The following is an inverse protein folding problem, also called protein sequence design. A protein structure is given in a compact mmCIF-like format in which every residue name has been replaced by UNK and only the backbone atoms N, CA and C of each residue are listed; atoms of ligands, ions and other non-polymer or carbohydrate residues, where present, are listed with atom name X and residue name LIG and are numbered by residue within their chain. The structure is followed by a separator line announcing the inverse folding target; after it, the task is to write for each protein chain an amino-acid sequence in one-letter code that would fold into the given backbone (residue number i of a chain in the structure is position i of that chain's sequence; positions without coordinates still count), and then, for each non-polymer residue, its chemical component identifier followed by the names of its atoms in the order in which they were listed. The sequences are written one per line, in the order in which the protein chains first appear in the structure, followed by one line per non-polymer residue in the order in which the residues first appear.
data_IF_157624141314
#
_entry.id   IF_157624141314
#
_cell.length_a   1.000
_cell.length_b   1.000
_cell.length_c   1.000
_cell.angle_alpha   90.00
_cell.angle_beta   90.00
_cell.angle_gamma   90.00
#
_symmetry.space_group_name_H-M   'P 1'
#
loop_
_entity.id
_entity.type
_entity.pdbx_description
1 polymer ?
#
# COMPACT_ATOMS: atom_id res chain seq x y z
N UNK A 1 4.62 -10.29 -8.40
CA UNK A 1 5.01 -10.21 -9.67
C UNK A 1 4.06 -8.99 -10.06
N UNK A 2 3.73 -8.62 -11.15
CA UNK A 2 2.92 -7.50 -11.69
C UNK A 2 1.79 -8.23 -12.16
N UNK A 3 0.82 -7.33 -12.20
CA UNK A 3 -0.55 -7.78 -12.85
C UNK A 3 -0.59 -8.15 -14.06
N UNK A 4 -0.05 -6.72 -15.08
CA UNK A 4 0.52 -6.49 -16.32
C UNK A 4 1.69 -7.60 -16.64
N UNK A 5 1.04 -8.25 -17.46
CA UNK A 5 2.20 -9.77 -17.96
C UNK A 5 2.34 -9.59 -19.26
N UNK A 6 1.24 -9.01 -19.99
CA UNK A 6 1.74 -8.81 -21.88
C UNK A 6 0.73 -7.90 -21.94
N UNK A 7 1.27 -7.18 -22.91
CA UNK A 7 0.30 -5.90 -23.88
C UNK A 7 -0.57 -6.77 -24.93
N UNK A 8 -1.76 -5.89 -25.30
CA UNK A 8 -2.54 -6.34 -26.02
C UNK A 8 -3.03 -4.81 -26.65
N UNK A 9 -2.77 -5.01 -28.34
CA UNK A 9 -2.92 -3.78 -28.88
C UNK A 9 -3.96 -3.83 -30.00
N UNK A 10 -4.21 -2.67 -30.45
CA UNK A 10 -6.05 -2.45 -31.24
C UNK A 10 -5.67 -3.67 -32.48
N UNK A 11 -4.82 -4.27 -33.26
CA UNK A 11 -5.37 -4.95 -34.00
C UNK A 11 -4.86 -6.55 -33.44
N UNK A 12 -5.37 -6.48 -32.03
CA UNK A 12 -5.61 -7.80 -31.47
C UNK A 12 -4.44 -8.74 -31.43
N UNK A 13 -3.41 -8.55 -31.54
CA UNK A 13 -1.95 -8.88 -31.20
C UNK A 13 -1.60 -8.60 -30.02
N UNK A 14 -0.63 -9.26 -29.22
CA UNK A 14 -0.24 -9.39 -27.96
C UNK A 14 1.00 -9.48 -27.97
N UNK A 15 1.74 -9.41 -26.88
CA UNK A 15 3.66 -9.36 -26.63
C UNK A 15 3.21 -9.56 -25.14
N UNK A 16 3.88 -10.73 -24.94
CA UNK A 16 4.50 -10.61 -23.50
C UNK A 16 5.64 -9.81 -22.90
N UNK A 17 5.80 -9.48 -21.79
CA UNK A 17 6.20 -8.75 -21.32
C UNK A 17 7.60 -9.76 -20.22
N UNK A 18 8.82 -8.97 -20.40
CA UNK A 18 9.86 -9.52 -19.52
C UNK A 18 9.38 -9.62 -18.32
N UNK A 19 9.53 -9.65 -17.17
CA UNK A 19 9.16 -10.08 -15.73
C UNK A 19 10.27 -8.83 -15.15
N UNK A 20 11.39 -9.22 -15.75
CA UNK A 20 12.50 -8.12 -15.01
C UNK A 20 12.17 -6.39 -15.40
N UNK A 21 11.19 -6.08 -15.98
CA UNK A 21 10.73 -4.66 -16.41
C UNK A 21 9.94 -3.75 -14.86
N UNK A 22 10.47 -2.67 -14.64
CA UNK A 22 9.78 -2.17 -13.46
C UNK A 22 8.39 -1.50 -13.85
N UNK A 23 7.53 -0.84 -13.23
CA UNK A 23 5.82 -0.83 -12.92
C UNK A 23 6.44 0.64 -14.44
N UNK A 24 7.19 1.71 -14.12
CA UNK A 24 7.16 2.68 -14.48
C UNK A 24 7.43 2.22 -16.54
N UNK A 25 8.23 1.76 -16.68
CA UNK A 25 8.69 0.73 -18.22
C UNK A 25 7.63 0.24 -18.63
N UNK A 26 6.77 -0.51 -17.95
CA UNK A 26 5.76 -1.40 -18.51
C UNK A 26 3.89 -0.22 -18.37
N UNK A 27 4.15 0.80 -17.65
CA UNK A 27 3.15 1.51 -18.03
C UNK A 27 3.34 2.57 -19.06
N UNK A 28 4.52 3.28 -19.84
CA UNK A 28 4.75 3.93 -21.05
C UNK A 28 4.33 2.87 -21.79
N UNK A 29 5.23 1.23 -21.88
CA UNK A 29 4.58 0.60 -23.10
C UNK A 29 3.44 0.28 -23.24
N UNK A 30 2.42 0.07 -21.99
CA UNK A 30 0.95 0.08 -22.10
C UNK A 30 0.21 0.78 -22.77
N UNK A 31 0.96 2.23 -22.01
CA UNK A 31 0.25 3.47 -22.55
C UNK A 31 0.39 3.28 -24.37
N UNK A 32 0.96 3.38 -24.62
CA UNK A 32 1.80 3.39 -26.15
C UNK A 32 0.71 1.81 -27.24
N UNK A 33 0.75 0.97 -26.19
CA UNK A 33 0.47 -0.11 -27.21
C UNK A 33 -1.57 -0.11 -27.12
N UNK A 34 -1.83 0.56 -26.12
CA UNK A 34 -3.82 0.97 -26.06
C UNK A 34 -3.80 1.98 -27.21
N UNK A 35 -2.83 2.81 -28.31
CA UNK A 35 -3.58 3.71 -28.97
C UNK A 35 -2.39 3.22 -30.29
N UNK A 36 -1.54 2.13 -30.22
CA UNK A 36 -1.14 2.05 -31.51
C UNK A 36 -0.50 0.57 -31.93
N UNK A 37 -0.66 0.21 -33.55
CA UNK A 37 -0.88 -1.19 -33.69
C UNK A 37 0.92 -1.48 -32.73
N UNK A 38 1.11 -3.22 -33.30
CA UNK A 38 1.82 -3.54 -32.88
C UNK A 38 3.62 -2.93 -33.71
N UNK A 39 3.45 -2.40 -34.93
CA UNK A 39 4.52 -2.23 -35.73
C UNK A 39 4.45 -0.66 -35.45
N UNK A 40 3.84 0.10 -35.04
CA UNK A 40 3.86 1.02 -34.67
C UNK A 40 4.59 1.67 -33.65
N UNK A 41 3.92 0.98 -32.35
CA UNK A 41 4.32 0.60 -31.36
C UNK A 41 6.13 0.42 -30.87
N UNK A 42 6.47 -0.37 -31.89
CA UNK A 42 7.94 -1.16 -32.19
C UNK A 42 9.02 0.32 -32.35
N UNK A 43 8.06 1.28 -33.43
CA UNK A 43 8.70 2.21 -34.01
C UNK A 43 8.89 3.25 -32.66
N UNK A 44 7.76 3.96 -31.78
CA UNK A 44 8.01 4.20 -30.61
C UNK A 44 8.93 3.47 -29.43
N UNK A 45 8.70 2.47 -29.08
CA UNK A 45 9.92 1.69 -28.61
C UNK A 45 11.15 1.74 -29.01
N UNK A 46 11.36 2.17 -30.18
CA UNK A 46 12.85 1.93 -30.92
C UNK A 46 13.73 3.31 -30.04
N UNK A 47 15.16 2.38 -29.55
CA UNK A 47 15.45 3.35 -28.43
C UNK A 47 16.92 4.74 -29.29
N UNK A 48 16.62 4.59 -30.35
CA UNK A 48 17.55 5.19 -31.46
C UNK A 48 17.18 6.31 -32.14
N UNK A 49 15.59 6.14 -32.20
CA UNK A 49 14.45 7.06 -32.66
C UNK A 49 13.26 7.60 -32.13
N UNK A 50 12.83 6.52 -31.08
CA UNK A 50 11.45 6.53 -30.57
C UNK A 50 11.34 7.23 -28.94
N UNK A 51 10.76 6.97 -28.43
CA UNK A 51 10.23 7.51 -27.39
C UNK A 51 11.71 7.61 -26.45
N UNK A 52 12.46 6.58 -26.52
CA UNK A 52 13.02 6.33 -25.13
C UNK A 52 14.57 7.41 -25.48
N UNK A 53 14.53 7.42 -27.24
CA UNK A 53 14.86 8.53 -27.80
C UNK A 53 15.06 10.04 -27.29
N UNK A 54 13.78 10.18 -27.60
CA UNK A 54 13.11 11.39 -27.10
C UNK A 54 12.98 12.34 -25.76
N UNK A 55 12.45 10.77 -24.81
CA UNK A 55 12.48 11.43 -23.23
C UNK A 55 14.71 11.76 -23.10
N UNK A 56 15.14 11.00 -23.26
CA UNK A 56 16.82 11.05 -23.29
C UNK A 56 17.04 12.34 -23.59
N UNK A 57 16.53 13.15 -24.85
CA UNK A 57 16.84 14.49 -25.13
C UNK A 57 16.38 15.65 -24.10
N UNK A 58 15.20 15.43 -23.90
CA UNK A 58 14.53 15.90 -22.92
C UNK A 58 14.99 16.36 -21.50
N UNK A 59 15.28 15.12 -21.21
CA UNK A 59 15.21 14.99 -19.84
C UNK A 59 17.01 14.03 -19.07
N UNK A 60 17.70 14.16 -20.08
CA UNK A 60 18.81 13.26 -19.73
C UNK A 60 18.77 11.55 -20.09
N UNK A 61 19.79 11.07 -19.62
CA UNK A 61 19.73 9.94 -19.38
C UNK A 61 18.87 9.08 -18.19
N UNK A 62 18.11 7.83 -18.63
CA UNK A 62 17.57 7.68 -17.95
C UNK A 62 18.01 6.19 -16.95
N UNK A 63 18.75 5.73 -18.28
CA UNK A 63 19.96 4.57 -17.40
C UNK A 63 20.70 4.75 -16.87
N UNK A 64 21.85 5.68 -16.59
CA UNK A 64 22.55 6.30 -15.65
C UNK A 64 21.52 7.26 -14.64
N UNK A 65 20.42 7.22 -14.33
CA UNK A 65 19.77 7.64 -13.02
C UNK A 65 19.46 6.44 -12.37
N UNK A 66 18.34 5.35 -13.05
CA UNK A 66 18.65 3.75 -13.02
C UNK A 66 19.70 3.19 -12.19
N UNK A 67 20.96 3.57 -12.60
CA UNK A 67 22.21 3.30 -12.34
C UNK A 67 22.71 3.36 -10.88
N UNK A 68 22.10 5.18 -10.81
CA UNK A 68 22.36 5.57 -9.24
C UNK A 68 21.77 5.83 -8.54
N UNK A 69 20.54 5.18 -8.77
CA UNK A 69 19.44 4.72 -7.39
C UNK A 69 19.44 3.05 -7.28
N UNK A 70 20.22 2.02 -7.97
CA UNK A 70 20.49 0.58 -7.96
C UNK A 70 19.39 -0.33 -7.97
N UNK A 71 19.40 -0.87 -7.69
CA UNK A 71 18.28 -1.95 -7.60
C UNK A 71 16.87 -1.64 -6.51
N UNK A 72 15.69 -0.88 -7.41
CA UNK A 72 14.57 -0.19 -6.32
C UNK A 72 13.90 -0.98 -5.24
N UNK A 73 13.94 -2.44 -6.04
CA UNK A 73 13.92 -3.59 -4.64
C UNK A 73 15.41 -4.08 -4.47
N UNK A 74 16.19 -4.03 -3.31
CA UNK A 74 17.20 -4.62 -3.05
C UNK A 74 17.52 -5.81 -2.91
N UNK A 75 18.11 -7.14 -3.10
CA UNK A 75 18.00 -8.61 -3.00
C UNK A 75 18.01 -8.64 -1.40
N UNK A 76 17.15 -9.82 -1.43
CA UNK A 76 17.00 -9.81 0.46
C UNK A 76 16.05 -8.81 0.98
N UNK A 77 15.33 -7.86 0.36
CA UNK A 77 14.53 -7.07 1.34
C UNK A 77 13.71 -7.74 1.87
N UNK A 78 13.57 -7.57 3.58
CA UNK A 78 12.43 -8.11 4.17
C UNK A 78 11.77 -6.73 4.67
N UNK A 79 10.18 -6.35 5.08
CA UNK A 79 9.92 -6.23 5.95
C UNK A 79 9.89 -5.36 7.18
N UNK A 80 10.61 -4.69 7.82
CA UNK A 80 10.87 -4.23 9.25
C UNK A 80 9.78 -4.77 10.39
N UNK A 81 9.99 -4.86 11.44
CA UNK A 81 9.05 -5.75 12.39
C UNK A 81 8.00 -4.59 12.58
N UNK A 82 6.66 -4.61 12.70
CA UNK A 82 5.59 -4.16 12.68
C UNK A 82 4.87 -4.45 13.72
N UNK A 83 4.01 -4.09 14.47
CA UNK A 83 2.56 -4.21 15.31
C UNK A 83 1.04 -4.48 15.03
N UNK A 84 0.29 -4.74 15.33
CA UNK A 84 -0.94 -4.25 15.13
C UNK A 84 -1.75 -2.93 15.50
N UNK A 85 -2.18 -2.07 14.60
CA UNK A 85 -2.60 -0.97 15.05
C UNK A 85 -3.88 -0.51 16.03
N UNK A 86 -3.38 -1.27 17.12
CA UNK A 86 -4.51 -1.99 17.97
C UNK A 86 -4.00 -1.71 19.50
N UNK A 87 -4.60 -0.93 20.13
CA UNK A 87 -4.28 -0.81 21.77
C UNK A 87 -4.14 -2.57 22.20
N UNK A 88 -2.61 -2.43 23.18
CA UNK A 88 -3.04 -3.81 23.81
C UNK A 88 -4.21 -4.30 24.40
N UNK A 89 -4.71 -5.65 23.98
CA UNK A 89 -5.97 -5.85 25.29
C UNK A 89 -7.32 -5.47 24.33
N UNK A 90 -7.06 -4.82 23.17
CA UNK A 90 -8.62 -4.24 22.65
C UNK A 90 -8.87 -5.39 21.57
N UNK A 91 -9.95 -5.44 21.27
CA UNK A 91 -10.82 -6.18 19.80
C UNK A 91 -10.95 -5.02 18.80
N UNK A 92 -10.65 -5.44 17.37
CA UNK A 92 -11.35 -4.84 16.88
C UNK A 92 -11.62 -6.14 16.07
N UNK A 93 -12.37 -5.11 14.56
CA UNK A 93 -12.56 -6.34 13.06
C UNK A 93 -11.75 -6.23 11.82
N UNK A 94 -11.51 -6.99 11.85
CA UNK A 94 -10.61 -7.60 10.05
C UNK A 94 -12.08 -6.71 9.46
N UNK A 95 -11.93 -5.74 8.89
CA UNK A 95 -12.94 -5.87 7.84
C UNK A 95 -12.31 -5.61 6.44
N UNK A 96 -11.43 -5.41 6.25
CA UNK A 96 -11.08 -5.71 4.55
C UNK A 96 -10.05 -6.03 4.46
N UNK A 97 -9.78 -7.59 3.72
CA UNK A 97 -8.60 -8.05 2.88
C UNK A 97 -7.73 -7.64 2.73
N UNK A 98 -6.83 -7.72 1.65
CA UNK A 98 -6.16 -7.11 0.38
C UNK A 98 -6.87 -6.23 -0.56
N UNK A 99 -6.57 -5.28 -0.84
CA UNK A 99 -7.51 -4.07 -1.65
C UNK A 99 -6.48 -3.00 -1.98
N UNK A 100 -7.21 -2.03 -2.69
CA UNK A 100 -6.27 -1.08 -3.24
C UNK A 100 -5.63 -0.32 -2.70
N UNK A 101 -4.47 0.04 -2.43
CA UNK A 101 -3.69 1.32 -1.51
C UNK A 101 -4.30 2.65 -1.66
N UNK A 102 -4.95 3.23 -2.95
CA UNK A 102 -5.73 4.42 -2.74
C UNK A 102 -6.75 4.26 -4.24
N UNK A 103 -7.65 4.79 -4.24
CA UNK A 103 -8.45 4.53 -5.03
C UNK A 103 -9.18 3.24 -5.34
N UNK A 104 -9.64 3.27 -6.59
CA UNK A 104 -9.98 1.37 -7.00
C UNK A 104 -9.38 0.82 -7.74
N UNK A 105 -8.27 1.13 -8.26
CA UNK A 105 -7.44 0.34 -9.39
C UNK A 105 -6.54 0.26 -9.04
N UNK A 106 -5.63 0.39 -7.97
CA UNK A 106 -4.27 0.02 -7.40
C UNK A 106 -4.50 -1.24 -7.19
N UNK A 107 -3.04 -1.45 -7.08
CA UNK A 107 -2.50 -3.02 -6.46
C UNK A 107 -2.95 -3.14 -4.91
N UNK A 108 -3.16 -4.37 -4.77
CA UNK A 108 -3.93 -4.92 -3.31
C UNK A 108 -2.85 -4.47 -2.01
N UNK A 109 -2.28 -3.63 -1.56
CA UNK A 109 -1.50 -3.23 -0.71
C UNK A 109 -2.15 -2.61 0.25
N UNK A 110 -3.47 -2.81 0.68
CA UNK A 110 -4.13 -2.05 1.81
C UNK A 110 -4.93 -3.02 2.83
N UNK A 111 -5.20 -3.01 4.17
CA UNK A 111 -6.20 -3.69 4.75
C UNK A 111 -6.94 -2.95 5.68
N UNK A 112 -7.76 -2.92 6.16
CA UNK A 112 -8.98 -2.32 6.93
C UNK A 112 -8.94 -2.98 8.42
N UNK A 113 -8.99 -2.54 9.40
CA UNK A 113 -9.44 -2.75 10.40
C UNK A 113 -10.40 -1.89 11.25
N UNK A 114 -11.41 -2.23 12.08
CA UNK A 114 -12.38 -1.41 12.53
C UNK A 114 -12.75 -1.66 14.28
N UNK A 115 -12.73 -0.52 14.71
CA UNK A 115 -13.21 -0.64 16.54
C UNK A 115 -14.64 -1.19 16.46
N UNK A 116 -15.09 -2.39 17.87
CA UNK A 116 -15.84 -2.30 17.46
C UNK A 116 -17.21 -1.63 17.81
N UNK A 117 -18.48 -1.10 16.99
CA UNK A 117 -19.39 -0.39 17.39
C UNK A 117 -20.36 -0.74 17.27
N UNK A 118 -21.86 -0.53 18.27
CA UNK A 118 -22.87 -0.74 18.03
C UNK A 118 -23.51 0.67 16.91
N UNK A 119 -23.23 1.45 16.51
CA UNK A 119 -23.56 2.45 15.79
C UNK A 119 -23.58 2.12 13.82
N UNK A 120 -24.06 2.07 13.23
CA UNK A 120 -24.14 1.77 11.60
C UNK A 120 -23.14 3.44 10.91
N UNK A 121 -22.52 2.75 10.02
CA UNK A 121 -22.24 4.31 9.46
C UNK A 121 -20.72 5.01 9.69
N UNK A 122 -20.91 6.21 9.17
CA UNK A 122 -19.64 6.96 9.90
C UNK A 122 -19.83 7.30 11.27
N UNK A 123 -19.32 7.44 12.06
CA UNK A 123 -18.47 8.19 13.56
C UNK A 123 -17.88 8.64 13.72
N UNK A 124 -17.07 9.13 14.13
CA UNK A 124 -15.48 9.63 15.08
C UNK A 124 -15.32 8.73 15.78
N UNK A 125 -14.46 7.51 16.17
CA UNK A 125 -14.52 6.89 17.59
C UNK A 125 -13.48 7.58 18.55
N UNK A 126 -13.54 7.07 19.99
CA UNK A 126 -12.63 7.24 21.17
C UNK A 126 -11.28 6.66 21.19
N UNK A 127 -11.49 4.97 19.97
CA UNK A 127 -10.30 3.87 20.17
C UNK A 127 -9.61 4.35 19.16
N UNK A 128 -8.29 4.70 19.81
CA UNK A 128 -6.91 5.02 19.13
C UNK A 128 -6.44 3.92 18.22
N UNK A 129 -5.74 4.47 17.12
CA UNK A 129 -5.06 4.05 16.39
C UNK A 129 -3.81 3.69 16.38
N UNK A 130 -2.74 2.99 16.68
CA UNK A 130 -1.53 3.01 16.91
C UNK A 130 -0.80 2.91 15.88
N UNK A 131 0.48 3.41 16.00
CA UNK A 131 1.64 3.74 15.25
C UNK A 131 2.42 2.18 15.12
N UNK A 132 2.22 1.57 14.09
CA UNK A 132 2.43 0.07 13.87
C UNK A 132 3.83 -0.02 13.56
N UNK A 133 4.80 0.99 13.40
CA UNK A 133 6.52 0.86 13.36
C UNK A 133 6.86 2.79 14.12
N UNK A 134 7.82 2.99 14.31
CA UNK A 134 8.50 4.04 14.58
C UNK A 134 8.59 5.38 13.20
N UNK A 135 8.95 6.22 13.44
CA UNK A 135 9.44 7.24 12.36
C UNK A 135 8.55 8.68 12.52
N UNK A 136 9.21 9.34 11.45
CA UNK A 136 9.01 10.79 10.93
C UNK A 136 7.24 11.41 10.73
N UNK A 137 6.24 11.74 11.09
CA UNK A 137 5.32 11.98 10.75
C UNK A 137 5.43 13.13 9.86
N UNK A 138 5.72 12.49 8.21
CA UNK A 138 5.58 13.45 7.34
C UNK A 138 4.28 13.77 5.84
N UNK A 139 3.38 13.30 6.64
CA UNK A 139 1.89 13.83 6.11
C UNK A 139 1.08 13.73 7.67
N UNK A 140 0.25 14.54 7.66
CA UNK A 140 -1.02 14.80 8.97
C UNK A 140 -2.05 15.47 8.42
N UNK A 141 -2.96 14.89 7.66
CA UNK A 141 -4.34 16.18 7.00
C UNK A 141 -5.42 15.07 5.78
N UNK A 142 -6.35 15.84 5.90
CA UNK A 142 -7.42 15.37 4.96
C UNK A 142 -7.50 13.57 5.33
N UNK A 143 -7.78 13.24 6.63
CA UNK A 143 -8.07 11.96 7.50
C UNK A 143 -6.60 10.65 7.02
N UNK A 144 -5.63 11.74 6.04
CA UNK A 144 -4.51 10.79 6.10
C UNK A 144 -3.26 11.48 6.71
N UNK A 145 -2.59 10.10 7.56
CA UNK A 145 -0.96 10.12 8.23
C UNK A 145 0.33 9.23 7.45
N UNK A 146 0.90 9.70 7.14
CA UNK A 146 2.22 9.20 6.82
C UNK A 146 3.37 8.67 7.84
N UNK A 147 4.09 7.94 7.86
CA UNK A 147 5.19 8.06 8.40
C UNK A 147 6.17 7.36 8.01
N UNK A 148 7.25 8.30 7.85
CA UNK A 148 8.45 7.73 7.34
C UNK A 148 9.42 7.18 8.30
N UNK A 149 9.60 6.09 8.10
CA UNK A 149 10.91 4.79 9.07
C UNK A 149 12.02 5.38 8.96
N UNK A 150 12.70 5.79 7.54
CA UNK A 150 14.09 6.11 8.31
C UNK A 150 14.71 7.95 8.42
N UNK A 151 13.21 8.57 8.06
CA UNK A 151 13.01 9.71 8.87
C UNK A 151 13.96 11.27 8.34
N UNK A 152 14.21 10.82 6.95
CA UNK A 152 14.95 12.03 5.73
C UNK A 152 13.56 12.44 5.47
N UNK A 153 12.42 12.30 5.70
CA UNK A 153 11.30 13.60 5.10
C UNK A 153 10.65 13.48 4.29
N UNK A 154 11.36 12.36 3.54
CA UNK A 154 10.79 11.78 1.69
C UNK A 154 10.37 10.40 1.92
N UNK A 155 8.74 10.77 1.27
CA UNK A 155 8.00 9.39 1.12
C UNK A 155 8.41 8.22 0.24
N UNK A 156 9.30 8.88 -0.65
CA UNK A 156 9.95 8.19 -1.94
C UNK A 156 11.11 7.35 -1.33
N UNK A 157 11.43 7.15 -0.21
CA UNK A 157 12.87 6.42 0.00
C UNK A 157 12.59 5.79 1.27
N UNK A 158 13.06 4.74 1.65
CA UNK A 158 12.92 3.38 2.86
C UNK A 158 11.37 2.99 3.11
N UNK A 159 11.10 2.78 4.18
CA UNK A 159 9.98 2.53 3.97
C UNK A 159 8.60 2.89 4.81
N UNK A 160 7.61 3.39 4.49
CA UNK A 160 6.46 4.65 4.46
C UNK A 160 5.69 3.74 4.98
N UNK A 161 4.58 4.38 5.94
CA UNK A 161 3.21 3.54 6.31
C UNK A 161 2.28 4.77 6.09
N UNK A 162 1.02 4.48 5.45
CA UNK A 162 -0.08 5.06 5.72
C UNK A 162 -0.97 4.57 6.31
N UNK A 163 -1.85 5.59 6.81
CA UNK A 163 -2.94 5.48 7.78
C UNK A 163 -3.91 6.16 6.92
N UNK A 164 -5.19 5.97 6.65
CA UNK A 164 -6.37 6.21 6.28
C UNK A 164 -7.34 6.37 6.79
N UNK A 165 -8.28 7.31 7.12
CA UNK A 165 -10.05 7.50 7.78
C UNK A 165 -9.31 8.15 9.52
N UNK A 166 -8.30 8.87 9.81
CA UNK A 166 -7.93 9.14 10.92
C UNK A 166 -8.51 10.41 11.25
N UNK A 167 -9.33 10.45 11.97
CA UNK A 167 -9.66 11.81 12.36
C UNK A 167 -9.35 12.82 12.87
N UNK A 168 -9.69 14.29 12.44
CA UNK A 168 -9.12 15.25 12.36
C UNK A 168 -8.68 15.56 14.36
N UNK A 169 -9.93 15.46 14.76
CA UNK A 169 -9.32 15.69 16.45
C UNK A 169 -8.20 14.73 16.91
N UNK A 170 -7.54 14.96 17.42
CA UNK A 170 -6.15 14.78 18.43
C UNK A 170 -5.13 13.60 17.30
N UNK A 171 -5.74 14.32 16.02
CA UNK A 171 -4.48 13.73 14.95
C UNK A 171 -3.08 14.22 15.37
N UNK A 172 -2.06 13.02 15.02
CA UNK A 172 -0.62 12.94 15.40
C UNK A 172 -0.25 14.87 14.14
N UNK A 173 0.54 15.44 14.83
CA UNK A 173 1.15 16.30 14.37
C UNK A 173 2.12 16.18 13.20
N UNK A 174 2.19 16.99 11.72
CA UNK A 174 3.58 17.15 10.71
C UNK A 174 4.70 17.32 11.43
N UNK A 175 5.72 16.55 11.06
CA UNK A 175 6.66 16.92 11.75
C UNK A 175 6.98 16.38 13.00
N UNK A 176 6.31 15.54 13.76
CA UNK A 176 6.42 15.10 15.27
C UNK A 176 6.76 13.21 14.90
N UNK A 177 8.00 13.07 15.63
CA UNK A 177 8.36 11.52 15.47
C UNK A 177 7.43 10.71 16.20
N UNK A 178 7.33 9.85 16.08
CA UNK A 178 6.32 9.13 16.64
C UNK A 178 7.07 7.16 17.38
N UNK A 179 6.80 7.14 18.15
CA UNK A 179 7.52 5.39 18.60
C UNK A 179 6.43 4.49 17.96
N UNK A 180 7.04 3.16 17.83
CA UNK A 180 6.19 2.06 17.85
C UNK A 180 5.10 2.30 19.48
N UNK A 181 3.52 2.12 18.53
CA UNK A 181 2.61 2.32 19.85
C UNK A 181 1.98 3.22 19.82
N UNK A 182 2.98 4.63 19.26
CA UNK A 182 2.57 6.06 19.63
C UNK A 182 1.32 6.17 18.66
N UNK A 183 0.43 7.03 19.45
CA UNK A 183 -0.99 7.64 19.05
C UNK A 183 -0.76 8.27 17.45
N UNK A 184 -1.61 7.70 16.76
CA UNK A 184 -2.03 8.77 15.29
C UNK A 184 -3.01 9.00 15.26
N UNK A 185 -4.05 8.73 16.07
CA UNK A 185 -5.09 9.41 16.04
C UNK A 185 -6.46 8.08 16.46
N UNK A 186 -7.36 8.81 16.19
CA UNK A 186 -8.73 7.65 15.84
C UNK A 186 -9.67 7.43 14.63
N UNK A 187 -9.76 6.11 14.90
CA UNK A 187 -10.28 5.63 13.84
C UNK A 187 -11.70 6.42 13.56
N UNK A 188 -12.10 6.64 12.03
CA UNK A 188 -12.86 7.41 11.46
C UNK A 188 -13.37 7.28 10.20
N UNK A 189 -14.15 7.90 9.21
CA UNK A 189 -14.38 8.26 7.98
C UNK A 189 -13.62 8.93 7.33
N UNK A 190 -12.97 9.79 8.16
CA UNK A 190 -12.47 11.55 7.35
C UNK A 190 -11.72 10.66 6.18
N UNK A 191 -11.20 11.81 5.18
CA UNK A 191 -10.67 11.76 3.88
C UNK A 191 -10.90 10.64 3.07
N UNK A 192 -10.91 10.20 1.86
CA UNK A 192 -11.00 9.65 0.90
C UNK A 192 -12.45 9.19 0.91
N UNK A 193 -12.79 8.12 -0.13
CA UNK A 193 -14.25 7.63 0.61
C UNK A 193 -14.26 6.51 1.28
N UNK A 194 -15.66 5.82 2.13
CA UNK A 194 -15.91 5.50 3.21
C UNK A 194 -16.63 5.15 3.20
N UNK A 195 -17.04 3.50 3.88
CA UNK A 195 -18.68 3.53 3.63
C UNK A 195 -18.56 3.78 5.44
N UNK A 196 -17.80 3.75 6.46
CA UNK A 196 -18.25 3.77 7.79
C UNK A 196 -16.69 3.66 8.39
N UNK A 197 -16.59 3.72 9.94
CA UNK A 197 -15.81 4.06 10.60
C UNK A 197 -14.78 2.29 10.83
N UNK A 198 -13.69 2.94 10.34
CA UNK A 198 -12.32 1.95 10.32
C UNK A 198 -11.01 2.57 9.84
N UNK A 199 -9.71 1.97 10.20
CA UNK A 199 -8.71 2.57 9.64
C UNK A 199 -7.93 1.68 8.38
N UNK A 200 -7.57 2.19 7.29
CA UNK A 200 -7.32 1.52 5.96
C UNK A 200 -5.78 1.81 6.40
N UNK A 201 -4.78 0.65 5.92
CA UNK A 201 -3.34 0.70 6.07
C UNK A 201 -2.07 0.54 5.03
N UNK A 202 -1.80 0.72 4.60
CA UNK A 202 -1.05 0.65 3.56
C UNK A 202 0.51 0.95 3.88
N UNK A 203 1.92 -0.02 3.04
CA UNK A 203 3.11 0.58 3.19
C UNK A 203 3.71 0.96 1.78
N UNK A 204 4.48 1.31 1.97
CA UNK A 204 5.44 1.60 0.84
C UNK A 204 6.93 1.01 0.91
N UNK A 205 7.61 1.12 0.16
CA UNK A 205 8.61 0.90 -0.47
C UNK A 205 9.49 2.32 -1.48
N UNK A 206 10.39 2.75 -1.32
CA UNK A 206 10.83 4.05 -2.36
C UNK A 206 9.83 4.58 -3.04
N UNK A 207 8.66 4.54 -1.98
CA UNK A 207 7.50 5.69 -2.84
C UNK A 207 6.47 4.73 -3.81
N UNK A 208 6.83 2.94 -4.01
CA UNK A 208 6.01 2.34 -4.24
C UNK A 208 4.91 1.69 -3.62
N UNK A 209 3.97 0.97 -4.12
CA UNK A 209 2.89 0.75 -3.18
C UNK A 209 3.40 -0.97 -2.75
N UNK A 210 3.52 -1.58 -1.87
CA UNK A 210 3.85 -3.03 -1.34
C UNK A 210 2.68 -3.44 -1.30
N UNK A 211 2.42 -4.75 -1.98
CA UNK A 211 1.47 -5.78 -2.27
C UNK A 211 1.12 -6.17 -0.33
N UNK A 212 0.07 -6.30 -0.27
CA UNK A 212 -0.69 -7.03 1.50
C UNK A 212 0.01 -8.48 1.26
N UNK A 213 -0.30 -9.34 0.30
CA UNK A 213 0.22 -10.85 -0.27
C UNK A 213 0.90 -10.51 -1.44
N UNK A 214 2.33 -10.89 -0.90
CA UNK A 214 3.07 -10.80 -2.07
C UNK A 214 4.73 -11.53 -1.66
N UNK A 215 5.44 -11.25 -2.29
CA UNK A 215 7.10 -11.97 -2.63
C UNK A 215 7.93 -11.08 -0.98
N UNK A 216 7.29 -9.99 -0.75
CA UNK A 216 7.50 -9.45 0.98
C UNK A 216 6.05 -8.95 1.34
N UNK A 217 5.54 -10.30 2.34
CA UNK A 217 4.68 -10.86 3.31
C UNK A 217 4.34 -9.40 3.59
N UNK A 218 3.10 -8.86 3.95
CA UNK A 218 2.59 -7.80 5.31
C UNK A 218 2.41 -8.43 6.11
N UNK A 219 3.24 -8.20 7.58
CA UNK A 219 2.93 -9.18 8.75
C UNK A 219 3.15 -8.04 9.92
N UNK A 220 2.13 -8.20 10.73
CA UNK A 220 1.95 -7.52 11.86
C UNK A 220 1.58 -8.35 13.03
N UNK A 221 2.51 -7.78 13.95
CA UNK A 221 2.06 -8.29 15.20
C UNK A 221 2.36 -9.84 15.21
N UNK A 222 3.03 -10.56 14.34
CA UNK A 222 3.39 -12.25 13.70
C UNK A 222 1.55 -12.70 12.45
N UNK A 223 1.17 -11.32 12.90
CA UNK A 223 0.17 -11.77 11.54
C UNK A 223 0.50 -11.60 10.06
N UNK A 224 0.23 -12.34 9.35
CA UNK A 224 0.70 -12.87 7.72
C UNK A 224 -0.81 -12.08 6.96
N UNK A 225 -0.83 -11.61 5.98
CA UNK A 225 -1.62 -11.10 5.39
C UNK A 225 -1.79 -12.00 4.44
N UNK A 226 -3.36 -12.43 3.96
CA UNK A 226 -3.48 -13.59 3.01
C UNK A 226 -4.55 -12.82 2.06
N UNK A 227 -3.87 -12.55 0.64
CA UNK A 227 -5.56 -12.30 -0.08
C UNK A 227 -6.41 -13.68 -0.80
N UNK A 228 -7.43 -13.18 -0.49
CA UNK A 228 -8.79 -13.58 -1.18
C UNK A 228 -9.12 -13.60 -2.62
N UNK A 229 -9.88 -14.47 -3.26
CA UNK A 229 -9.87 -14.98 -4.04
C UNK A 229 -10.47 -13.08 -5.13
N UNK A 230 -10.95 -12.57 -4.36
CA UNK A 230 -11.18 -10.93 -4.55
C UNK A 230 -10.87 -10.16 -4.02
N UNK A 231 -10.89 -8.65 -4.20
CA UNK A 231 -10.33 -7.31 -3.90
C UNK A 231 -11.39 -7.73 -1.97
N UNK A 232 -10.58 -6.63 -0.93
CA UNK A 232 -11.33 -7.15 0.84
C UNK A 232 -11.46 -8.47 0.90
N UNK A 233 -11.44 -9.78 0.43
CA UNK A 233 -11.62 -10.52 0.58
C UNK A 233 -9.65 -11.15 1.28
N UNK A 234 -9.35 -11.77 2.18
CA UNK A 234 -8.82 -12.00 2.61
C UNK A 234 -8.68 -12.86 4.21
N UNK A 235 -7.28 -13.12 4.76
CA UNK A 235 -7.17 -13.53 6.23
C UNK A 235 -5.56 -12.99 6.30
N UNK A 236 -5.94 -12.64 7.58
CA UNK A 236 -4.86 -12.58 8.81
C UNK A 236 -4.44 -14.22 9.05
N UNK A 237 -2.84 -14.62 9.10
CA UNK A 237 -2.94 -15.86 9.43
C UNK A 237 -1.50 -15.81 10.93
N UNK A 238 -1.63 -15.79 11.86
CA UNK A 238 -0.65 -16.35 13.11
C UNK A 238 -0.58 -17.79 13.71
N UNK A 239 0.18 -18.76 13.21
CA UNK A 239 0.27 -20.38 13.94
C UNK A 239 -0.75 -20.70 13.20
N UNK A 240 -1.79 -21.22 14.39
CA UNK A 240 -2.74 -22.24 13.84
C UNK A 240 -4.27 -21.46 14.28
N UNK A 241 -3.85 -19.75 13.95
CA UNK A 241 -5.17 -19.01 14.12
C UNK A 241 -5.21 -18.29 13.05
N UNK A 242 -6.66 -18.28 12.75
CA UNK A 242 -6.86 -17.15 11.36
C UNK A 242 -8.32 -16.28 11.59
N UNK A 243 -8.12 -14.97 11.52
CA UNK A 243 -8.81 -14.20 11.52
C UNK A 243 -9.75 -13.94 9.82
N UNK A 244 -10.64 -14.06 9.06
CA UNK A 244 -10.52 -14.39 7.66
C UNK A 244 -11.49 -12.65 7.88
N UNK A 245 -11.69 -11.70 6.66
CA UNK A 245 -11.74 -10.30 6.48
C UNK A 245 -13.55 -10.72 6.04
N UNK A 246 -13.96 -9.52 7.07
CA UNK A 246 -15.89 -9.93 7.08
C UNK A 246 -15.92 -7.56 7.46
N UNK A 247 -16.48 -7.46 6.16
CA UNK A 247 -17.45 -5.55 5.92
C UNK A 247 -18.43 -5.66 7.30
N UNK A 248 -18.82 -6.56 7.62
CA UNK A 248 -19.56 -6.29 9.24
C UNK A 248 -19.22 -6.41 10.05
N UNK A 249 -17.72 -7.04 10.24
CA UNK A 249 -17.24 -6.92 11.54
C UNK A 249 -17.75 -8.19 12.61
N UNK A 250 -18.39 -9.28 11.89
CA UNK A 250 -18.82 -10.85 12.50
C UNK A 250 -17.39 -11.32 12.98
N UNK A 251 -17.92 -12.81 14.43
CA UNK A 251 -17.17 -13.20 15.12
C UNK A 251 -16.01 -13.84 14.62
N UNK A 252 -15.59 -14.02 13.29
CA UNK A 252 -14.60 -14.72 12.59
C UNK A 252 -13.44 -13.63 12.22
N UNK A 253 -13.89 -12.33 11.98
CA UNK A 253 -13.03 -11.09 11.65
C UNK A 253 -12.65 -10.16 12.78
N UNK A 254 -12.53 -10.94 14.29
CA UNK A 254 -12.36 -10.63 15.01
C UNK A 254 -11.18 -10.82 15.70
N UNK A 255 -9.90 -9.57 16.06
CA UNK A 255 -8.61 -9.80 16.02
C UNK A 255 -8.83 -8.76 17.71
N UNK A 256 -7.80 -9.64 18.50
CA UNK A 256 -7.78 -9.21 19.33
C UNK A 256 -5.98 -8.66 19.88
N UNK A 257 -5.27 -7.70 19.48
CA UNK A 257 -3.69 -7.36 19.85
C UNK A 257 -3.38 -8.24 21.38
N UNK A 258 -2.55 -8.93 21.54
CA UNK A 258 -2.34 -9.42 23.14
C UNK A 258 -1.09 -8.25 23.85
N UNK A 259 -0.80 -8.75 25.00
CA UNK A 259 -0.10 -7.38 25.62
C UNK A 259 1.28 -7.44 25.20
N UNK A 260 1.70 -9.25 24.82
CA UNK A 260 3.38 -9.32 24.51
C UNK A 260 3.68 -8.57 23.24
N UNK A 261 2.95 -8.38 22.28
CA UNK A 261 3.10 -7.59 21.21
C UNK A 261 3.66 -6.18 20.84
#
# INVERSE_FOLDING_TARGET
RGAITELTFNDGKTLPLDPTLNAGTVAVMTLFSRHHSLNEWLRIMDVNSGFPFFYKNMFGDPWGRADAIGSFFPPGLTQPPMTLPIEPGRTWSYTGGPHSAWGNDGPLAAVDFAPQSDHKGCSVTTSWVLAIAPGLVVRSGNGVVVIDMDGDGSEQTGWNIMYLHIATKDRVALGQWVEQNGLIGHASCEGGNSTGTHTHIARKYNGEWMLADGPIPFVMGGWTVLAGDEPYLGKLVKDNRVVTADVYGQAWSLITREDDE
#
